data_IF_138594152228
#
_entry.id   IF_138594152228
#
_cell.length_a   1.000
_cell.length_b   1.000
_cell.length_c   1.000
_cell.angle_alpha   90.00
_cell.angle_beta   90.00
_cell.angle_gamma   90.00
#
_symmetry.space_group_name_H-M   'P 1'
#
loop_
_entity.id
_entity.type
_entity.pdbx_description
1 polymer ?
#
# COMPACT_ATOMS: atom_id res chain seq x y z
N UNK A 1 -8.96 -12.35 8.19
CA UNK A 1 -8.81 -12.03 6.69
C UNK A 1 -10.33 -11.38 6.58
N UNK A 2 -11.06 -10.42 7.13
CA UNK A 2 -12.52 -10.02 6.77
C UNK A 2 -12.57 -8.77 6.04
N UNK A 3 -11.53 -7.81 6.12
CA UNK A 3 -10.92 -6.84 5.21
C UNK A 3 -11.24 -7.07 3.69
N UNK A 4 -10.61 -7.92 3.09
CA UNK A 4 -10.39 -8.06 1.40
C UNK A 4 -11.84 -8.69 1.07
N UNK A 5 -12.21 -9.44 2.14
CA UNK A 5 -13.90 -10.02 1.71
C UNK A 5 -14.40 -8.92 1.87
N UNK A 6 -14.82 -8.41 2.73
CA UNK A 6 -16.05 -7.23 3.27
C UNK A 6 -16.12 -6.37 1.96
N UNK A 7 -14.59 -5.89 1.67
CA UNK A 7 -15.04 -5.21 0.26
C UNK A 7 -14.94 -6.13 -1.17
N UNK A 8 -14.66 -7.06 -1.15
CA UNK A 8 -15.46 -8.02 -1.92
C UNK A 8 -16.86 -8.34 -1.86
N UNK A 9 -17.78 -8.73 -0.45
CA UNK A 9 -18.94 -8.51 -0.78
C UNK A 9 -19.23 -6.94 -1.48
N UNK A 10 -18.95 -5.59 -1.19
CA UNK A 10 -19.44 -4.51 -1.19
C UNK A 10 -19.06 -4.16 -2.51
N UNK A 11 -18.02 -4.83 -3.66
CA UNK A 11 -18.08 -4.85 -4.83
C UNK A 11 -19.35 -5.29 -5.97
N UNK A 12 -19.60 -6.49 -5.28
CA UNK A 12 -20.59 -7.73 -5.58
C UNK A 12 -21.97 -6.86 -5.47
N UNK A 13 -22.57 -6.09 -4.50
CA UNK A 13 -23.73 -5.06 -4.02
C UNK A 13 -23.75 -4.34 -5.30
N UNK A 14 -22.36 -3.19 -5.59
CA UNK A 14 -22.59 -2.42 -6.32
C UNK A 14 -22.42 -2.99 -7.84
N UNK A 15 -22.32 -4.05 -7.99
CA UNK A 15 -22.17 -4.45 -9.04
C UNK A 15 -23.54 -4.88 -9.52
N UNK A 16 -24.65 -5.39 -8.63
CA UNK A 16 -25.79 -5.80 -8.49
C UNK A 16 -26.70 -4.70 -8.72
N UNK A 17 -26.53 -3.68 -7.97
CA UNK A 17 -27.14 -2.58 -8.10
C UNK A 17 -27.33 -1.51 -9.14
N UNK A 18 -26.12 -1.89 -9.80
CA UNK A 18 -25.82 -1.41 -11.69
C UNK A 18 -26.58 -1.86 -12.29
N UNK A 19 -26.33 -3.80 -12.30
CA UNK A 19 -27.50 -4.42 -13.06
C UNK A 19 -29.12 -4.20 -13.11
N UNK A 20 -29.27 -3.96 -11.93
CA UNK A 20 -30.96 -3.61 -11.60
C UNK A 20 -31.60 -2.63 -11.71
N UNK A 21 -30.99 -1.77 -11.24
CA UNK A 21 -30.93 0.00 -11.24
C UNK A 21 -30.62 0.98 -12.66
N UNK A 22 -29.65 0.24 -13.01
CA UNK A 22 -29.25 1.06 -14.18
C UNK A 22 -28.14 2.15 -13.41
N UNK A 23 -27.95 2.69 -11.97
CA UNK A 23 -27.39 3.27 -11.59
C UNK A 23 -25.49 3.22 -12.16
N UNK A 24 -25.19 4.15 -12.91
CA UNK A 24 -23.63 3.94 -13.06
C UNK A 24 -22.79 4.11 -11.84
N UNK A 25 -21.84 2.99 -11.75
CA UNK A 25 -20.75 2.63 -10.42
C UNK A 25 -19.52 2.86 -11.11
N UNK A 26 -18.91 3.34 -10.52
CA UNK A 26 -17.52 3.66 -10.25
C UNK A 26 -16.64 2.59 -9.04
N UNK A 27 -16.14 1.44 -9.32
CA UNK A 27 -15.34 0.77 -8.25
C UNK A 27 -13.54 1.31 -7.91
N UNK A 28 -13.16 2.07 -7.06
CA UNK A 28 -11.73 2.25 -7.41
C UNK A 28 -10.95 1.20 -6.33
N UNK A 29 -10.42 0.02 -6.87
CA UNK A 29 -9.31 -0.63 -5.95
C UNK A 29 -8.14 0.20 -5.52
N UNK A 30 -8.38 0.87 -4.66
CA UNK A 30 -7.03 1.69 -4.12
C UNK A 30 -6.04 0.76 -3.85
N UNK A 31 -4.56 0.76 -3.75
CA UNK A 31 -3.57 0.21 -2.87
C UNK A 31 -3.09 1.04 -1.97
N UNK A 32 -1.76 0.62 -1.64
CA UNK A 32 -1.39 1.41 -0.04
C UNK A 32 -1.13 2.97 -0.76
N UNK A 33 -2.00 3.92 -0.34
CA UNK A 33 -1.90 5.37 0.04
C UNK A 33 -0.82 5.96 1.02
N UNK A 34 0.15 6.44 -0.36
CA UNK A 34 1.07 7.39 0.34
C UNK A 34 1.34 8.35 1.01
N UNK A 35 2.64 9.37 1.46
CA UNK A 35 2.15 10.66 1.33
C UNK A 35 1.36 11.42 0.32
N UNK A 36 1.37 12.68 0.81
CA UNK A 36 1.46 13.88 0.11
C UNK A 36 2.66 13.64 -1.52
N UNK A 37 2.60 13.89 -2.77
CA UNK A 37 3.28 14.35 -3.71
C UNK A 37 4.12 15.61 -3.19
N UNK A 38 3.35 16.56 -3.06
CA UNK A 38 3.51 18.08 -3.00
C UNK A 38 3.78 18.00 -1.56
N UNK A 39 5.13 18.59 -1.45
CA UNK A 39 5.43 18.58 -0.19
C UNK A 39 4.95 19.77 0.58
N UNK A 40 4.72 20.06 2.11
CA UNK A 40 4.21 20.67 2.77
C UNK A 40 2.12 20.99 2.53
N UNK A 41 2.02 19.58 1.86
CA UNK A 41 0.03 19.26 1.81
C UNK A 41 -0.71 18.90 2.51
N UNK A 42 0.35 18.45 3.64
CA UNK A 42 -0.21 17.23 4.76
C UNK A 42 0.78 16.22 5.14
N UNK A 43 0.27 15.69 6.15
CA UNK A 43 1.01 14.20 6.74
C UNK A 43 0.48 12.89 6.14
N UNK A 44 1.32 12.37 5.78
CA UNK A 44 1.04 10.78 5.93
C UNK A 44 0.71 10.50 7.13
N UNK A 45 -0.60 9.45 7.28
CA UNK A 45 -1.07 8.71 8.05
C UNK A 45 -0.16 7.63 9.16
N UNK A 46 0.33 7.66 10.27
CA UNK A 46 1.07 6.29 10.47
C UNK A 46 0.62 5.01 10.14
N UNK A 47 1.32 4.40 8.63
CA UNK A 47 0.84 2.93 8.49
C UNK A 47 1.25 2.03 9.05
N UNK A 48 0.58 1.82 10.51
CA UNK A 48 0.64 0.66 11.48
C UNK A 48 2.21 -0.23 10.90
N UNK A 49 1.16 -1.28 10.15
CA UNK A 49 2.28 -2.88 9.54
C UNK A 49 3.40 -2.29 9.25
N UNK A 50 3.46 -0.99 8.45
CA UNK A 50 5.19 -0.59 8.15
C UNK A 50 6.21 -0.01 9.25
N UNK A 51 5.26 0.29 9.96
CA UNK A 51 5.79 0.92 10.93
C UNK A 51 6.20 0.22 11.93
N UNK A 52 5.25 -0.89 12.55
CA UNK A 52 5.75 -2.11 12.98
C UNK A 52 7.12 -2.91 12.37
N UNK A 53 7.24 -3.26 11.55
CA UNK A 53 7.95 -3.60 10.50
C UNK A 53 9.67 -2.67 10.58
N UNK A 54 9.53 -1.62 10.88
CA UNK A 54 11.03 -0.57 11.47
C UNK A 54 11.42 -0.77 12.58
N UNK A 55 10.17 -0.45 13.13
CA UNK A 55 10.25 -0.71 15.35
C UNK A 55 10.34 -1.53 15.42
N UNK A 56 10.08 -3.23 15.03
CA UNK A 56 10.96 -4.46 14.94
C UNK A 56 12.11 -4.64 14.38
N UNK A 57 12.54 -4.34 13.18
CA UNK A 57 13.99 -4.64 12.90
C UNK A 57 14.73 -3.96 13.43
N UNK A 58 14.47 -2.57 14.13
CA UNK A 58 15.68 -1.77 14.99
C UNK A 58 15.89 -2.97 16.40
N UNK A 59 15.13 -3.65 17.06
CA UNK A 59 14.87 -4.47 17.93
C UNK A 59 15.60 -5.90 17.90
N UNK A 60 15.11 -6.00 16.59
CA UNK A 60 14.98 -7.97 16.26
C UNK A 60 16.38 -7.68 15.60
N UNK A 61 17.19 -6.81 15.15
CA UNK A 61 18.15 -6.55 14.32
C UNK A 61 18.60 -6.78 13.27
N UNK A 62 17.55 -7.12 12.40
CA UNK A 62 17.78 -7.18 10.81
C UNK A 62 16.05 -7.02 10.09
N UNK A 63 15.89 -6.16 8.90
CA UNK A 63 14.81 -6.24 8.33
C UNK A 63 14.27 -6.88 7.06
N UNK A 64 12.45 -7.52 6.69
CA UNK A 64 12.66 -7.87 5.75
C UNK A 64 13.00 -7.57 4.13
N UNK A 65 13.82 -8.19 3.34
CA UNK A 65 13.38 -7.51 2.07
C UNK A 65 12.07 -8.16 0.99
N UNK A 66 11.69 -7.83 0.47
CA UNK A 66 10.76 -8.48 -0.57
C UNK A 66 9.25 -8.63 0.08
N UNK A 67 8.92 -7.66 0.83
CA UNK A 67 7.58 -8.06 1.47
C UNK A 67 6.66 -8.13 0.37
N UNK A 68 6.31 -6.86 0.02
CA UNK A 68 5.18 -6.10 -0.80
C UNK A 68 5.95 -5.15 -1.53
N UNK A 69 5.27 -5.10 -3.09
CA UNK A 69 5.77 -3.91 -4.46
C UNK A 69 5.55 -2.66 -3.72
N UNK A 70 6.43 -1.46 -3.70
CA UNK A 70 6.50 0.08 -3.09
C UNK A 70 5.54 0.35 -4.80
N UNK A 71 4.64 0.29 -4.53
CA UNK A 71 3.19 0.42 -5.31
C UNK A 71 2.59 1.78 -5.05
N UNK A 72 3.39 2.29 -4.39
CA UNK A 72 2.28 3.52 -3.49
C UNK A 72 1.80 4.70 -3.86
N UNK A 73 0.44 5.10 -4.02
CA UNK A 73 -0.40 6.54 -4.80
C UNK A 73 0.15 7.52 -3.58
N UNK A 74 0.57 8.67 -4.26
CA UNK A 74 0.38 9.88 -3.27
C UNK A 74 -1.35 10.14 -3.05
N UNK A 75 -1.48 10.91 -1.92
CA UNK A 75 -2.43 11.01 -1.57
C UNK A 75 -3.34 12.41 -2.11
N UNK A 76 -2.54 12.79 -2.45
CA UNK A 76 -3.26 13.84 -3.93
C UNK A 76 -3.59 13.40 -4.99
N UNK A 77 -2.76 12.61 -5.75
CA UNK A 77 -3.01 11.96 -6.84
C UNK A 77 -4.59 10.96 -6.86
N UNK A 78 -4.67 10.11 -5.70
CA UNK A 78 -5.50 9.42 -5.43
C UNK A 78 -6.41 10.26 -5.30
N UNK A 79 -6.73 11.60 -5.28
CA UNK A 79 -7.88 12.66 -4.47
C UNK A 79 -8.08 12.86 -6.42
N UNK A 80 -7.14 13.73 -6.83
CA UNK A 80 -7.30 13.60 -8.51
C UNK A 80 -7.98 12.53 -9.04
N UNK A 81 -7.75 11.51 -9.09
CA UNK A 81 -8.15 10.26 -9.52
C UNK A 81 -9.67 10.10 -8.98
N UNK A 82 -10.05 10.25 -7.92
CA UNK A 82 -11.07 10.28 -7.37
C UNK A 82 -11.83 11.01 -8.21
N UNK A 83 -11.49 12.19 -7.85
CA UNK A 83 -12.57 13.78 -8.42
C UNK A 83 -12.70 13.57 -10.23
N UNK A 84 -11.57 12.42 -10.70
CA UNK A 84 -11.56 13.06 -12.41
C UNK A 84 -12.55 11.96 -12.69
N UNK A 85 -12.87 10.68 -11.80
CA UNK A 85 -13.94 9.77 -12.06
C UNK A 85 -15.26 10.47 -11.84
N UNK A 86 -15.75 10.91 -10.60
CA UNK A 86 -17.08 11.37 -10.20
C UNK A 86 -17.16 12.63 -11.10
N UNK A 87 -16.40 13.46 -11.55
CA UNK A 87 -16.25 14.41 -12.95
C UNK A 87 -16.90 13.77 -14.16
N UNK A 88 -17.20 12.77 -14.13
CA UNK A 88 -17.24 12.38 -15.38
C UNK A 88 -18.29 12.78 -16.08
N UNK A 89 -18.86 13.98 -16.65
CA UNK A 89 -20.18 14.09 -17.09
C UNK A 89 -19.92 13.05 -18.49
N UNK A 90 -21.65 13.10 -18.86
CA UNK A 90 -22.61 12.16 -19.93
C UNK A 90 -21.96 12.10 -21.18
N UNK A 91 -20.91 12.71 -21.36
CA UNK A 91 -19.95 12.71 -22.95
C UNK A 91 -19.28 12.00 -23.81
N UNK A 92 -18.32 10.80 -23.11
CA UNK A 92 -17.26 10.10 -23.17
C UNK A 92 -18.40 8.94 -23.04
N UNK A 93 -18.62 8.46 -24.77
CA UNK A 93 -19.21 7.65 -25.41
C UNK A 93 -19.85 5.98 -24.32
N UNK A 94 -21.14 6.04 -24.76
CA UNK A 94 -22.21 5.45 -24.29
C UNK A 94 -22.24 3.71 -24.53
N UNK A 95 -20.73 3.81 -24.52
CA UNK A 95 -21.13 2.76 -24.63
C UNK A 95 -20.53 1.24 -23.57
N UNK A 96 -20.32 1.90 -22.23
CA UNK A 96 -19.52 0.85 -21.38
C UNK A 96 -20.83 1.14 -19.97
N UNK A 97 -20.73 -0.27 -19.69
CA UNK A 97 -22.30 -0.95 -19.26
C UNK A 97 -22.86 -0.37 -17.69
N UNK A 98 -22.37 1.28 -17.36
CA UNK A 98 -22.50 2.06 -16.02
C UNK A 98 -21.69 1.32 -15.22
N UNK A 99 -20.82 0.09 -15.34
CA UNK A 99 -19.94 -0.48 -13.85
C UNK A 99 -18.37 -0.04 -14.71
N UNK A 100 -17.98 0.39 -13.91
CA UNK A 100 -16.64 0.57 -13.84
C UNK A 100 -15.64 0.21 -12.62
N UNK A 101 -14.55 -0.52 -13.36
CA UNK A 101 -13.77 -0.97 -11.97
C UNK A 101 -12.29 -0.94 -12.43
N UNK A 102 -11.45 -0.28 -11.71
CA UNK A 102 -9.90 0.27 -11.96
C UNK A 102 -9.44 0.17 -10.78
N UNK A 103 -8.14 -0.35 -11.08
CA UNK A 103 -6.79 0.04 -9.88
C UNK A 103 -5.78 0.85 -9.98
N UNK A 104 -5.91 1.20 -9.07
CA UNK A 104 -5.49 2.89 -8.41
C UNK A 104 -4.16 2.30 -7.61
N UNK A 105 -3.25 2.32 -8.25
CA UNK A 105 -1.89 2.08 -7.48
C UNK A 105 -0.84 2.75 -8.49
N UNK A 106 0.29 2.93 -8.29
CA UNK A 106 1.28 2.96 -8.93
C UNK A 106 1.74 2.43 -10.03
N UNK A 107 1.79 3.11 -11.78
CA UNK A 107 2.11 2.09 -12.76
C UNK A 107 3.10 1.47 -12.68
N UNK A 108 4.33 2.24 -11.97
CA UNK A 108 5.39 1.40 -12.40
C UNK A 108 5.95 1.17 -11.03
N UNK A 109 5.94 0.23 -10.31
CA UNK A 109 6.22 0.09 -8.98
C UNK A 109 7.82 -0.44 -8.99
N UNK A 110 8.41 0.09 -7.93
CA UNK A 110 9.38 0.29 -7.26
C UNK A 110 9.61 -1.28 -6.40
N UNK A 111 11.07 -1.36 -5.91
CA UNK A 111 11.56 -2.48 -5.67
C UNK A 111 11.37 -1.71 -3.98
N UNK A 112 10.93 -3.01 -3.10
CA UNK A 112 11.19 -3.03 -1.62
C UNK A 112 12.33 -2.35 -1.42
N UNK A 113 13.38 -2.69 -1.54
CA UNK A 113 14.51 -2.25 -1.56
C UNK A 113 14.56 -0.66 -1.44
N UNK A 114 14.24 0.00 -2.35
CA UNK A 114 13.97 1.75 -2.00
C UNK A 114 13.65 2.18 -1.16
N UNK A 115 12.69 1.67 -0.25
CA UNK A 115 12.01 2.12 0.83
C UNK A 115 13.16 1.46 2.04
N UNK A 116 13.36 0.59 1.98
CA UNK A 116 15.08 -0.04 2.91
C UNK A 116 16.06 1.27 3.07
N UNK A 117 16.52 1.29 1.97
CA UNK A 117 17.91 2.58 1.46
C UNK A 117 17.26 3.76 1.67
N UNK A 118 16.09 3.99 1.46
CA UNK A 118 15.51 5.14 1.90
C UNK A 118 15.55 5.46 4.33
N UNK A 119 14.98 4.37 4.44
CA UNK A 119 15.09 4.10 5.95
C UNK A 119 16.64 4.40 6.15
N UNK A 120 17.38 3.65 5.58
CA UNK A 120 19.11 4.22 6.36
C UNK A 120 19.52 5.20 5.67
N UNK A 121 18.94 5.46 4.60
CA UNK A 121 19.94 7.05 4.13
C UNK A 121 19.21 8.19 5.02
N UNK A 122 18.31 8.11 5.38
CA UNK A 122 17.14 9.08 5.93
C UNK A 122 17.07 9.24 7.64
N UNK A 123 16.70 7.71 7.87
CA UNK A 123 16.21 7.78 9.16
C UNK A 123 17.27 6.76 10.09
N UNK A 124 18.57 6.71 9.33
CA UNK A 124 19.87 6.10 10.24
C UNK A 124 19.14 4.76 10.49
N UNK A 125 18.29 3.80 10.15
CA UNK A 125 18.11 2.35 9.99
C UNK A 125 19.70 1.44 9.97
N UNK A 126 20.59 1.32 10.15
CA UNK A 126 21.61 0.52 10.37
C UNK A 126 21.34 -1.05 10.70
N UNK A 127 20.51 -1.76 9.69
CA UNK A 127 20.26 -2.90 10.43
C UNK A 127 20.74 -4.05 9.29
N UNK A 128 20.97 -5.47 9.51
CA UNK A 128 20.69 -6.37 8.39
C UNK A 128 19.75 -6.46 7.20
N UNK A 129 20.25 -6.43 6.25
CA UNK A 129 18.18 -6.95 5.22
C UNK A 129 18.74 -8.56 5.49
N UNK A 130 17.20 -9.29 5.53
CA UNK A 130 17.54 -10.74 5.41
C UNK A 130 16.11 -10.75 4.44
N UNK A 131 15.84 -12.06 4.28
CA UNK A 131 14.04 -12.68 3.33
C UNK A 131 13.44 -12.45 4.11
N UNK A 132 12.02 -11.94 3.77
CA UNK A 132 10.84 -12.19 4.26
C UNK A 132 10.88 -13.35 5.05
N UNK A 133 11.12 -14.82 4.56
CA UNK A 133 10.40 -15.94 5.46
C UNK A 133 11.85 -16.28 6.67
N UNK A 134 12.81 -15.82 6.06
CA UNK A 134 14.20 -15.73 7.83
C UNK A 134 13.36 -14.63 8.69
N UNK A 135 13.04 -13.20 7.94
CA UNK A 135 12.99 -12.59 9.40
C UNK A 135 11.73 -13.04 10.19
N UNK A 136 10.71 -13.79 9.30
CA UNK A 136 9.25 -14.38 10.16
C UNK A 136 9.72 -15.39 10.96
N UNK A 137 11.11 -15.82 10.68
CA UNK A 137 11.60 -16.98 11.49
C UNK A 137 12.12 -17.03 12.41
N UNK A 138 12.83 -15.58 12.63
CA UNK A 138 13.26 -15.12 13.31
C UNK A 138 12.28 -14.34 14.90
N UNK A 139 11.74 -13.58 14.02
CA UNK A 139 10.29 -12.75 14.54
C UNK A 139 9.44 -14.37 15.60
N UNK A 140 9.05 -15.43 15.23
CA UNK A 140 8.41 -16.39 16.02
C UNK A 140 9.58 -17.11 17.16
N UNK A 141 10.93 -16.84 16.88
CA UNK A 141 11.96 -17.86 17.46
C UNK A 141 11.68 -16.60 18.88
N UNK A 142 11.74 -15.72 18.59
CA UNK A 142 11.75 -14.35 19.85
C UNK A 142 10.16 -14.56 20.54
N UNK A 143 9.06 -14.91 19.84
CA UNK A 143 7.85 -14.64 20.50
C UNK A 143 7.64 -15.84 21.56
N UNK A 144 8.13 -16.86 21.09
CA UNK A 144 8.47 -18.32 21.73
C UNK A 144 9.09 -17.97 23.06
N UNK A 145 10.67 -17.66 22.59
CA UNK A 145 11.66 -17.44 23.68
C UNK A 145 10.98 -16.67 25.25
N UNK A 146 10.65 -15.18 24.77
CA UNK A 146 10.84 -13.91 25.43
C UNK A 146 9.09 -13.75 25.09
N UNK A 147 8.10 -14.63 25.19
CA UNK A 147 6.71 -14.67 25.23
C UNK A 147 6.15 -13.19 24.24
N UNK A 148 5.02 -13.22 23.76
CA UNK A 148 4.29 -12.39 22.52
C UNK A 148 4.66 -11.00 23.11
N UNK A 149 5.86 -10.40 23.53
CA UNK A 149 5.84 -8.73 23.77
C UNK A 149 5.18 -8.29 22.60
N UNK A 150 4.25 -7.78 22.59
CA UNK A 150 3.74 -6.75 21.01
C UNK A 150 4.55 -5.26 21.63
N UNK A 151 4.81 -4.99 22.41
CA UNK A 151 5.09 -3.28 22.77
C UNK A 151 6.69 -3.29 22.05
N UNK A 152 7.52 -4.25 22.65
CA UNK A 152 8.76 -4.50 21.99
C UNK A 152 8.96 -4.89 20.41
N UNK A 153 8.01 -5.64 19.99
CA UNK A 153 7.89 -6.46 18.63
C UNK A 153 6.64 -5.97 18.26
N UNK A 154 6.20 -5.11 17.59
CA UNK A 154 5.14 -4.62 17.21
C UNK A 154 4.06 -5.52 16.59
N UNK A 155 5.61 -5.73 14.95
CA UNK A 155 5.49 -6.53 14.25
C UNK A 155 4.56 -8.12 14.21
N UNK A 156 4.40 -8.79 15.39
CA UNK A 156 3.45 -9.38 16.26
C UNK A 156 2.39 -9.26 16.04
N UNK A 157 1.54 -8.61 16.34
CA UNK A 157 0.43 -7.56 15.76
C UNK A 157 -0.07 -8.06 14.28
N UNK A 158 1.14 -8.21 13.34
CA UNK A 158 0.81 -7.89 11.91
C UNK A 158 1.14 -9.60 11.56
N UNK A 159 1.59 -10.42 12.64
CA UNK A 159 2.35 -11.48 12.07
C UNK A 159 1.62 -12.37 11.32
N UNK A 160 0.42 -12.72 11.23
CA UNK A 160 -0.64 -13.66 10.65
C UNK A 160 -0.86 -12.86 9.03
N UNK A 161 -0.84 -11.57 9.11
CA UNK A 161 -0.76 -11.30 7.13
C UNK A 161 0.62 -11.24 6.74
N UNK A 162 1.86 -10.76 7.91
CA UNK A 162 2.85 -11.38 7.16
C UNK A 162 3.26 -12.28 7.32
N UNK A 163 2.88 -13.50 7.53
CA UNK A 163 3.56 -15.37 6.94
C UNK A 163 2.26 -15.28 6.07
N UNK A 164 0.77 -14.40 5.52
CA UNK A 164 0.30 -14.77 4.49
C UNK A 164 0.98 -14.04 2.86
N UNK A 165 1.76 -13.47 3.17
CA UNK A 165 2.48 -12.79 2.10
C UNK A 165 3.87 -14.11 1.84
N UNK A 166 3.90 -15.23 2.13
CA UNK A 166 4.88 -16.43 1.86
C UNK A 166 6.11 -15.78 1.97
N UNK A 167 6.65 -15.90 0.64
CA UNK A 167 8.11 -15.71 0.41
C UNK A 167 8.33 -13.80 -0.20
N UNK A 168 6.79 -13.22 0.01
CA UNK A 168 6.84 -12.24 -0.37
C UNK A 168 6.00 -11.47 -1.57
N UNK A 169 5.00 -10.35 -1.61
CA UNK A 169 4.75 -10.20 -2.99
C UNK A 169 5.25 -9.11 -3.97
N UNK A 170 6.51 -8.63 -3.51
CA UNK A 170 7.24 -7.69 -4.14
C UNK A 170 7.13 -8.09 -5.79
N UNK A 171 6.85 -8.85 -6.75
CA UNK A 171 6.97 -9.50 -8.14
C UNK A 171 5.52 -9.24 -8.18
N UNK A 172 4.25 -9.06 -7.58
CA UNK A 172 2.78 -9.10 -8.13
C UNK A 172 2.80 -7.58 -8.97
N UNK A 173 2.06 -7.85 -10.00
CA UNK A 173 1.71 -6.51 -10.65
C UNK A 173 0.09 -6.67 -11.13
N UNK A 174 -0.31 -5.17 -11.01
CA UNK A 174 -1.46 -5.16 -11.49
C UNK A 174 -1.81 -4.05 -12.73
N UNK A 175 -2.91 -4.26 -12.97
CA UNK A 175 -3.49 -4.14 -14.10
C UNK A 175 -3.74 -2.46 -13.93
N UNK A 176 -3.08 -1.74 -14.29
CA UNK A 176 -3.49 -0.03 -14.41
C UNK A 176 -4.36 0.32 -15.53
N UNK A 177 -4.56 0.12 -16.69
CA UNK A 177 -4.74 0.67 -17.85
C UNK A 177 -6.24 1.26 -18.02
N UNK A 178 -6.70 0.57 -16.55
CA UNK A 178 -8.39 1.28 -16.79
C UNK A 178 -8.07 3.18 -15.94
N UNK A 179 -7.08 2.67 -15.00
CA UNK A 179 -6.99 3.82 -14.13
C UNK A 179 -6.37 4.78 -14.75
N UNK A 180 -5.48 4.38 -16.20
CA UNK A 180 -4.63 5.74 -17.18
C UNK A 180 -5.80 6.23 -18.21
N UNK A 181 -7.10 5.48 -18.35
CA UNK A 181 -7.97 6.02 -19.08
C UNK A 181 -9.00 6.98 -18.64
N UNK A 182 -8.67 6.55 -17.12
CA UNK A 182 -9.96 7.33 -16.43
C UNK A 182 -9.13 9.51 -15.93
N UNK A 183 -7.33 8.85 -15.47
CA UNK A 183 -6.98 9.63 -14.79
C UNK A 183 -6.26 10.43 -15.91
N UNK A 184 -6.51 11.95 -15.59
CA UNK A 184 -5.39 12.84 -15.96
C UNK A 184 -4.16 13.18 -15.16
N UNK A 185 -4.16 12.49 -13.92
CA UNK A 185 -3.31 13.32 -13.62
C UNK A 185 -1.74 12.32 -13.23
N UNK A 186 -0.47 13.64 -13.36
CA UNK A 186 0.64 12.97 -13.67
C UNK A 186 1.03 12.69 -11.86
N UNK A 187 1.70 10.77 -12.51
CA UNK A 187 2.00 9.65 -11.24
C UNK A 187 3.25 10.25 -11.39
N UNK A 188 3.78 11.00 -10.19
CA UNK A 188 4.80 11.34 -9.69
C UNK A 188 5.84 10.14 -9.47
N UNK A 189 7.14 9.84 -9.75
CA UNK A 189 8.18 8.81 -9.55
C UNK A 189 8.10 8.44 -8.51
N UNK A 190 7.96 6.94 -7.61
CA UNK A 190 8.54 6.96 -6.40
C UNK A 190 9.32 6.71 -6.32
N UNK A 191 10.23 8.01 -6.18
CA UNK A 191 11.69 8.22 -5.70
C UNK A 191 12.05 7.69 -3.65
N UNK A 192 13.11 7.57 -3.52
CA UNK A 192 13.96 7.64 -2.57
C UNK A 192 13.78 9.06 -1.98
N UNK A 193 13.36 10.45 -2.63
CA UNK A 193 13.20 11.67 -2.18
C UNK A 193 11.60 12.01 -1.48
N UNK A 194 11.18 11.44 -2.71
CA UNK A 194 9.61 11.36 -2.25
C UNK A 194 9.00 10.07 -0.82
N UNK A 195 9.57 9.35 -0.90
CA UNK A 195 9.33 7.99 -0.53
C UNK A 195 10.00 8.80 1.50
N UNK A 196 11.17 9.33 1.54
CA UNK A 196 11.73 9.97 2.50
C UNK A 196 11.15 11.08 3.57
N UNK A 197 9.97 11.64 2.57
CA UNK A 197 9.21 12.44 2.90
C UNK A 197 7.90 11.99 3.81
N UNK A 198 7.63 11.41 4.18
CA UNK A 198 5.91 10.70 4.38
C UNK A 198 6.48 10.07 5.94
N UNK A 199 7.33 9.04 6.11
CA UNK A 199 7.10 8.54 7.34
C UNK A 199 7.94 9.19 8.35
N UNK A 200 7.94 10.78 8.29
CA UNK A 200 8.84 11.65 9.23
C UNK A 200 7.91 11.99 10.69
N UNK A 201 6.44 11.53 10.48
CA UNK A 201 5.61 11.53 12.01
C UNK A 201 6.06 9.96 12.53
N UNK A 202 6.39 9.41 12.43
CA UNK A 202 6.40 8.30 12.69
C UNK A 202 7.39 7.70 13.85
N UNK A 203 8.44 8.67 14.54
CA UNK A 203 9.04 8.23 15.44
C UNK A 203 9.81 6.89 15.52
N UNK A 204 10.29 6.65 14.31
CA UNK A 204 11.04 5.66 13.88
C UNK A 204 12.33 5.25 14.09
#
# INVERSE_FOLDING_TARGET
MGYGESKCVAERILGVVNQVSGVRVSILRIGQIGGPAEKGSGVWPVQEWLRAIVKTGRVLGPLPRGVAPVDWMPVDRVAGVVADVSGMEDGMEAEDKGLRISNVVHPEPVSWDVFLETLRKYFGVEVEIVGLPEWLGRLESVAQAKGRDRQRFPALIFYDFLRKLREGLEGQRVDVRDMNKVSRRDIAESSEELIAGWPTPWDI
#
